data_IF_894751406473
#
_entry.id   IF_894751406473
#
_cell.length_a   1.000
_cell.length_b   1.000
_cell.length_c   1.000
_cell.angle_alpha   90.00
_cell.angle_beta   90.00
_cell.angle_gamma   90.00
#
_symmetry.space_group_name_H-M   'P 1'
#
loop_
_entity.id
_entity.type
_entity.pdbx_description
1 polymer ?
#
# COMPACT_ATOMS: atom_id res chain seq x y z
N UNK A 1 -25.12 -39.64 12.71
CA UNK A 1 -24.74 -39.03 10.63
C UNK A 1 -25.34 -40.42 10.12
N UNK A 2 -25.85 -39.98 8.98
CA UNK A 2 -26.73 -40.36 8.25
C UNK A 2 -25.99 -39.94 7.16
N UNK A 3 -25.17 -40.85 5.71
CA UNK A 3 -24.30 -40.08 5.19
C UNK A 3 -25.61 -39.67 3.72
N UNK A 4 -25.47 -38.67 2.80
CA UNK A 4 -26.41 -38.18 2.01
C UNK A 4 -25.72 -38.35 0.61
N UNK A 5 -26.20 -38.96 -0.48
CA UNK A 5 -25.66 -38.88 -1.69
C UNK A 5 -25.45 -37.82 -2.46
N UNK A 6 -24.99 -36.72 -1.91
CA UNK A 6 -24.07 -35.34 -2.67
C UNK A 6 -22.79 -35.31 -2.47
N UNK A 7 -21.84 -34.90 -3.62
CA UNK A 7 -21.00 -34.55 -3.34
C UNK A 7 -20.83 -32.70 -3.36
N UNK A 8 -20.47 -32.64 -2.90
CA UNK A 8 -19.91 -30.82 -2.86
C UNK A 8 -18.58 -30.42 -3.84
N UNK A 9 -19.21 -29.51 -4.75
CA UNK A 9 -17.98 -29.23 -6.03
C UNK A 9 -16.87 -28.78 -5.04
N UNK A 10 -16.62 -27.79 -4.56
CA UNK A 10 -15.85 -28.01 -3.68
C UNK A 10 -14.44 -29.14 -3.01
N UNK A 11 -15.22 -29.97 -2.60
CA UNK A 11 -14.32 -31.14 -2.04
C UNK A 11 -13.20 -31.52 -3.07
N UNK A 12 -13.33 -31.33 -4.55
CA UNK A 12 -12.44 -32.11 -5.78
C UNK A 12 -11.44 -30.47 -5.87
N UNK A 13 -12.72 -29.52 -6.30
CA UNK A 13 -11.64 -27.85 -6.60
C UNK A 13 -11.04 -27.59 -5.06
N UNK A 14 -11.33 -27.46 -4.31
CA UNK A 14 -10.56 -27.21 -2.89
C UNK A 14 -9.66 -28.13 -2.24
N UNK A 15 -10.41 -29.02 -1.19
CA UNK A 15 -9.96 -29.96 -0.53
C UNK A 15 -9.06 -30.67 -0.82
N UNK A 16 -9.38 -31.63 -1.82
CA UNK A 16 -8.20 -32.38 -2.32
C UNK A 16 -7.63 -31.36 -2.91
N UNK A 17 -7.48 -30.44 -3.32
CA UNK A 17 -6.31 -29.83 -4.13
C UNK A 17 -5.59 -29.77 -2.97
N UNK A 18 -5.54 -28.73 -1.97
CA UNK A 18 -4.88 -28.20 -1.40
C UNK A 18 -4.17 -29.44 -0.59
N UNK A 19 -5.01 -30.33 -0.01
CA UNK A 19 -4.33 -31.44 0.45
C UNK A 19 -3.13 -32.34 -0.06
N UNK A 20 -3.24 -32.21 -1.56
CA UNK A 20 -2.20 -32.30 -2.71
C UNK A 20 -0.71 -31.19 -2.74
N UNK A 21 -1.05 -30.04 -2.61
CA UNK A 21 -0.25 -28.98 -2.27
C UNK A 21 0.47 -29.19 -0.77
N UNK A 22 -0.42 -29.53 -0.10
CA UNK A 22 0.96 -29.81 1.47
C UNK A 22 1.54 -30.83 1.27
N UNK A 23 1.78 -31.78 0.26
CA UNK A 23 2.75 -33.08 0.48
C UNK A 23 3.32 -32.60 -0.91
N UNK A 24 2.75 -31.75 -2.38
CA UNK A 24 3.83 -31.60 -3.38
C UNK A 24 3.67 -30.52 -3.86
N UNK A 25 4.57 -29.50 -3.46
CA UNK A 25 4.28 -28.06 -4.39
C UNK A 25 5.66 -27.60 -5.46
N UNK A 26 5.91 -29.05 -5.91
CA UNK A 26 6.62 -28.54 -6.75
C UNK A 26 6.93 -27.69 -8.30
N UNK A 27 5.57 -28.08 -8.35
CA UNK A 27 4.91 -27.08 -9.41
C UNK A 27 4.55 -25.70 -9.67
N UNK A 28 4.52 -25.26 -8.08
CA UNK A 28 4.89 -23.36 -7.91
C UNK A 28 5.73 -23.30 -7.47
N UNK A 29 6.99 -23.88 -7.47
CA UNK A 29 8.26 -23.29 -7.30
C UNK A 29 8.77 -22.64 -8.37
N UNK A 30 9.36 -21.61 -7.88
CA UNK A 30 9.99 -20.48 -9.09
C UNK A 30 8.48 -19.22 -9.40
N UNK A 31 7.57 -19.55 -8.93
CA UNK A 31 5.87 -19.04 -9.82
C UNK A 31 5.25 -18.35 -8.31
N UNK A 32 4.61 -17.14 -8.68
CA UNK A 32 3.80 -16.24 -7.63
C UNK A 32 2.50 -16.77 -8.52
N UNK A 33 1.90 -17.41 -7.56
CA UNK A 33 0.44 -17.87 -7.91
C UNK A 33 -0.51 -17.19 -6.54
N UNK A 34 -1.72 -17.01 -6.88
CA UNK A 34 -3.01 -16.55 -6.10
C UNK A 34 -3.59 -17.76 -6.30
N UNK A 35 -4.59 -18.05 -5.11
CA UNK A 35 -5.64 -19.06 -5.27
C UNK A 35 -6.80 -18.43 -5.31
N UNK A 36 -7.67 -18.57 -5.79
CA UNK A 36 -9.14 -17.98 -5.88
C UNK A 36 -9.92 -18.69 -4.13
N UNK A 37 -11.14 -18.01 -3.99
CA UNK A 37 -11.73 -18.54 -3.11
C UNK A 37 -12.31 -19.60 -3.54
N UNK A 38 -12.39 -20.29 -5.10
CA UNK A 38 -12.62 -21.67 -5.11
C UNK A 38 -11.29 -22.38 -5.52
N UNK A 39 -10.42 -22.32 -5.29
CA UNK A 39 -8.99 -22.64 -5.11
C UNK A 39 -8.71 -23.12 -6.67
N UNK A 40 -8.98 -21.94 -7.60
CA UNK A 40 -8.17 -21.56 -9.00
C UNK A 40 -7.26 -20.57 -9.09
N UNK A 41 -6.01 -21.22 -9.21
CA UNK A 41 -4.59 -20.71 -9.16
C UNK A 41 -4.40 -19.75 -10.30
N UNK A 42 -4.09 -18.37 -9.74
CA UNK A 42 -4.10 -17.30 -11.01
C UNK A 42 -2.26 -16.56 -11.16
N UNK A 43 -2.07 -16.72 -11.89
CA UNK A 43 -0.32 -15.89 -12.09
C UNK A 43 -0.50 -14.87 -11.54
N UNK A 44 0.36 -13.81 -10.89
CA UNK A 44 0.50 -13.18 -10.54
C UNK A 44 1.75 -12.56 -11.55
N UNK A 45 0.96 -11.54 -12.47
CA UNK A 45 1.54 -10.78 -13.86
C UNK A 45 2.16 -9.04 -12.96
N UNK A 46 3.76 -9.49 -13.85
CA UNK A 46 4.34 -8.15 -12.91
C UNK A 46 3.28 -6.95 -13.44
N UNK A 47 2.30 -6.77 -14.29
CA UNK A 47 1.51 -5.94 -14.29
C UNK A 47 -0.19 -5.48 -13.49
N UNK A 48 -0.30 -6.64 -13.00
CA UNK A 48 -1.24 -6.69 -12.17
C UNK A 48 -0.79 -5.78 -10.81
N UNK A 49 0.42 -5.03 -10.56
CA UNK A 49 0.57 -3.91 -9.98
C UNK A 49 0.58 -2.48 -10.53
N UNK A 50 0.12 -2.13 -11.93
CA UNK A 50 0.10 -0.91 -12.85
C UNK A 50 -1.06 -0.53 -12.98
N UNK A 51 -2.10 -1.41 -12.91
CA UNK A 51 -3.68 -0.41 -12.86
C UNK A 51 -4.66 -1.47 -11.75
N UNK A 52 -5.14 -0.28 -10.76
CA UNK A 52 -6.21 -0.60 -10.29
C UNK A 52 -7.55 0.04 -11.49
N UNK A 53 -8.34 -1.19 -10.98
CA UNK A 53 -9.52 -1.13 -12.30
C UNK A 53 -10.26 0.43 -11.98
N UNK A 54 -10.73 0.53 -12.79
CA UNK A 54 -11.51 1.45 -13.08
C UNK A 54 -12.69 1.96 -12.19
N UNK A 55 -13.06 1.28 -11.94
CA UNK A 55 -14.20 1.03 -11.15
C UNK A 55 -13.76 1.19 -9.52
N UNK A 56 -12.76 1.53 -9.02
CA UNK A 56 -12.13 1.62 -7.82
C UNK A 56 -11.53 3.14 -8.06
N UNK A 57 -11.80 4.26 -9.16
CA UNK A 57 -11.78 5.36 -9.18
C UNK A 57 -12.84 6.12 -9.03
N UNK A 58 -13.35 7.26 -7.97
CA UNK A 58 -13.79 7.98 -7.17
C UNK A 58 -14.17 8.59 -8.52
N UNK A 59 -15.81 8.83 -8.93
CA UNK A 59 -15.70 9.32 -10.05
C UNK A 59 -15.95 11.16 -10.16
N UNK A 60 -15.47 11.47 -9.36
CA UNK A 60 -14.92 12.85 -9.31
C UNK A 60 -13.31 13.56 -9.28
N UNK A 61 -13.08 12.79 -10.23
CA UNK A 61 -11.65 13.04 -11.12
C UNK A 61 -11.84 13.54 -12.41
N UNK A 62 -11.54 14.91 -12.65
CA UNK A 62 -12.23 15.38 -13.96
C UNK A 62 -10.77 15.19 -14.58
N UNK A 63 -11.71 14.50 -15.51
CA UNK A 63 -10.69 13.65 -16.58
C UNK A 63 -9.74 14.90 -17.68
N UNK A 64 -8.31 15.08 -17.08
CA UNK A 64 -7.65 15.81 -18.07
C UNK A 64 -7.07 15.08 -18.88
N UNK A 65 -6.98 14.31 -20.17
CA UNK A 65 -7.25 14.09 -21.46
C UNK A 65 -5.48 14.69 -21.67
N UNK A 66 -4.19 13.87 -21.63
CA UNK A 66 -3.49 14.43 -21.74
C UNK A 66 -1.95 13.70 -22.45
N UNK A 67 -1.87 13.77 -23.57
CA UNK A 67 -0.92 12.45 -24.38
C UNK A 67 0.25 12.33 -23.69
N UNK A 68 0.82 11.43 -24.35
CA UNK A 68 2.20 11.21 -23.39
C UNK A 68 2.53 10.91 -22.08
N UNK A 69 2.53 9.48 -21.24
CA UNK A 69 3.41 8.68 -20.96
C UNK A 69 4.47 9.58 -20.17
N UNK A 70 4.60 9.79 -19.46
CA UNK A 70 5.81 9.89 -18.01
C UNK A 70 5.52 9.34 -16.82
N UNK A 71 5.73 8.30 -16.81
CA UNK A 71 5.88 7.07 -15.62
C UNK A 71 5.28 8.18 -14.41
N UNK A 72 3.89 7.54 -13.52
CA UNK A 72 3.38 7.93 -12.29
C UNK A 72 3.65 6.60 -11.61
N UNK A 73 4.92 6.90 -10.55
CA UNK A 73 5.09 5.36 -10.10
C UNK A 73 3.89 5.21 -8.83
N UNK A 74 3.55 4.11 -8.71
CA UNK A 74 2.81 3.41 -7.31
C UNK A 74 2.93 3.77 -6.32
N UNK A 75 2.09 3.82 -5.10
CA UNK A 75 2.62 3.68 -3.70
C UNK A 75 3.84 2.64 -3.00
N UNK A 76 3.52 1.63 -3.69
CA UNK A 76 4.46 0.32 -3.54
C UNK A 76 6.15 0.81 -4.16
N UNK A 77 5.76 1.41 -5.28
CA UNK A 77 7.45 1.93 -5.71
C UNK A 77 7.89 3.15 -5.45
N UNK A 78 7.28 3.26 -4.24
CA UNK A 78 7.41 4.81 -3.17
C UNK A 78 8.13 4.50 -1.78
N UNK A 79 7.69 3.10 -1.78
CA UNK A 79 8.09 2.81 -0.06
C UNK A 79 7.24 3.42 0.96
N UNK A 80 5.73 3.51 0.46
CA UNK A 80 4.95 4.21 1.73
C UNK A 80 3.82 3.12 2.08
N UNK A 81 4.29 2.71 3.39
CA UNK A 81 2.62 2.16 3.54
C UNK A 81 1.79 2.41 4.31
N UNK A 82 0.80 2.48 4.14
CA UNK A 82 -0.53 2.80 4.63
C UNK A 82 -0.44 2.68 6.77
N UNK A 83 -0.30 3.77 7.04
CA UNK A 83 -0.40 3.41 8.77
C UNK A 83 -1.39 1.95 9.00
N UNK A 84 -0.73 0.90 9.55
CA UNK A 84 -1.50 0.40 10.62
C UNK A 84 -2.49 0.76 11.49
N UNK A 85 -3.46 1.38 11.40
CA UNK A 85 -4.16 1.88 12.75
C UNK A 85 -4.37 0.36 13.54
N UNK A 86 -3.62 0.60 14.85
CA UNK A 86 -4.26 0.31 16.15
C UNK A 86 -5.67 1.00 16.77
N UNK A 87 -6.73 0.06 16.77
CA UNK A 87 -7.85 0.75 17.44
C UNK A 87 -7.82 1.79 18.52
N UNK A 88 -7.82 2.85 18.46
CA UNK A 88 -8.59 3.79 19.62
C UNK A 88 -9.57 4.73 19.31
N UNK A 89 -11.02 4.30 20.10
CA UNK A 89 -12.29 5.12 19.96
C UNK A 89 -11.86 6.38 20.26
N UNK A 90 -12.60 6.99 19.53
CA UNK A 90 -12.43 9.03 19.38
C UNK A 90 -11.62 9.88 19.05
N UNK A 91 -11.48 10.05 18.02
CA UNK A 91 -10.30 11.00 17.47
C UNK A 91 -10.02 11.15 15.77
N UNK A 92 -10.14 11.77 15.25
CA UNK A 92 -10.19 11.96 13.89
C UNK A 92 -8.42 11.36 13.23
N UNK A 93 -8.69 10.70 12.48
CA UNK A 93 -8.00 9.96 11.47
C UNK A 93 -6.72 10.96 11.04
N UNK A 94 -5.90 11.46 11.36
CA UNK A 94 -4.58 12.24 11.13
C UNK A 94 -3.76 11.15 10.32
N UNK A 95 -4.03 10.84 8.95
CA UNK A 95 -3.42 10.37 8.29
C UNK A 95 -1.88 10.94 8.33
N UNK A 96 -0.69 10.20 8.55
CA UNK A 96 0.63 11.17 8.37
C UNK A 96 1.03 10.29 7.36
N UNK A 97 2.12 11.02 6.10
CA UNK A 97 2.22 10.77 5.41
C UNK A 97 3.65 9.66 5.65
N UNK A 98 4.02 8.94 4.85
CA UNK A 98 5.36 8.07 5.17
C UNK A 98 6.98 8.31 5.24
N UNK A 99 6.60 9.57 4.77
CA UNK A 99 7.84 10.99 4.48
C UNK A 99 8.21 11.64 5.92
N UNK A 100 7.04 11.68 6.79
CA UNK A 100 7.39 12.51 7.75
C UNK A 100 8.04 12.66 8.56
N UNK A 101 9.12 13.27 8.91
CA UNK A 101 10.14 12.74 10.04
C UNK A 101 10.03 14.08 11.22
N UNK A 102 9.53 13.94 12.15
CA UNK A 102 9.45 15.18 12.87
C UNK A 102 11.17 15.79 12.97
N UNK A 103 10.59 17.39 13.41
CA UNK A 103 11.51 18.23 14.07
C UNK A 103 12.64 17.52 15.27
N UNK A 104 14.05 17.70 15.59
CA UNK A 104 14.19 17.18 16.69
C UNK A 104 13.73 17.76 18.00
N UNK A 105 12.53 18.46 18.05
CA UNK A 105 12.18 19.30 18.85
C UNK A 105 10.88 19.70 18.69
N UNK A 106 9.99 19.03 19.68
CA UNK A 106 8.49 19.55 19.49
C UNK A 106 7.92 20.67 19.97
N UNK A 107 8.70 21.72 19.98
CA UNK A 107 8.67 22.93 19.77
C UNK A 107 8.58 23.75 18.60
N UNK A 108 9.18 23.36 17.16
CA UNK A 108 9.46 23.60 16.12
C UNK A 108 10.54 24.27 16.05
N UNK A 109 11.53 24.75 17.32
CA UNK A 109 12.87 25.64 17.08
C UNK A 109 13.99 24.55 16.78
N UNK A 110 14.89 25.45 15.93
CA UNK A 110 15.91 24.75 15.45
C UNK A 110 17.25 25.91 16.01
N UNK A 111 18.40 25.77 15.72
CA UNK A 111 19.61 26.19 15.74
C UNK A 111 19.77 26.10 14.43
N UNK A 112 20.09 25.17 13.69
CA UNK A 112 20.49 24.58 12.21
C UNK A 112 19.38 23.36 11.33
N UNK A 113 19.81 23.68 10.20
CA UNK A 113 18.83 22.68 9.32
C UNK A 113 18.70 20.92 9.82
N UNK A 114 19.97 21.05 10.27
CA UNK A 114 19.78 19.30 10.55
C UNK A 114 18.86 19.00 11.62
N UNK A 115 18.67 20.10 12.89
CA UNK A 115 17.40 19.73 13.44
C UNK A 115 16.27 19.62 12.81
N UNK A 116 15.98 20.25 11.85
CA UNK A 116 14.70 20.20 10.95
C UNK A 116 14.15 18.75 10.26
N UNK A 117 12.97 18.76 10.70
CA UNK A 117 12.36 17.50 9.72
C UNK A 117 11.74 17.40 8.13
N UNK A 118 11.13 16.46 8.04
CA UNK A 118 10.62 16.78 6.61
C UNK A 118 8.96 16.24 6.77
N UNK A 119 8.66 17.37 5.89
CA UNK A 119 7.62 18.19 5.67
C UNK A 119 6.39 16.82 5.26
N UNK A 120 5.06 16.96 5.88
CA UNK A 120 4.31 15.74 5.70
C UNK A 120 3.51 16.06 4.23
N UNK A 121 3.44 17.52 3.91
CA UNK A 121 3.06 17.50 2.54
C UNK A 121 3.26 17.62 1.10
N UNK A 122 4.49 17.90 1.78
CA UNK A 122 5.14 18.13 0.62
C UNK A 122 6.72 17.18 0.64
N UNK A 123 7.25 16.30 1.60
CA UNK A 123 8.14 15.39 1.78
C UNK A 123 9.38 16.03 1.36
N UNK A 124 9.50 17.05 1.76
CA UNK A 124 10.54 18.20 1.64
C UNK A 124 11.24 18.38 2.37
N UNK A 125 12.85 18.17 3.10
CA UNK A 125 13.13 18.67 3.81
C UNK A 125 13.25 20.47 4.56
N UNK A 126 12.88 20.39 5.82
CA UNK A 126 12.62 21.99 5.98
C UNK A 126 14.31 22.28 6.68
N UNK A 127 13.93 23.78 6.71
CA UNK A 127 15.29 24.31 7.02
C UNK A 127 14.62 25.13 8.54
N UNK A 128 15.87 25.66 8.94
CA UNK A 128 15.75 26.88 9.81
C UNK A 128 15.59 27.83 9.84
N UNK A 129 14.48 28.53 9.65
CA UNK A 129 14.38 30.58 9.30
C UNK A 129 15.92 30.79 10.06
N UNK A 130 16.07 32.27 10.03
CA UNK A 130 16.49 33.27 10.54
C UNK A 130 16.02 33.41 11.83
N UNK A 131 14.30 33.37 12.08
CA UNK A 131 13.86 33.41 13.49
C UNK A 131 14.23 31.88 14.29
N UNK A 132 14.08 31.11 14.10
CA UNK A 132 15.07 29.83 14.64
C UNK A 132 14.09 28.80 14.87
N UNK A 133 12.81 28.97 13.46
CA UNK A 133 12.32 27.87 13.82
C UNK A 133 12.36 26.82 12.20
N UNK A 134 11.63 25.74 12.19
CA UNK A 134 12.02 25.09 11.22
C UNK A 134 10.55 24.90 10.02
N UNK A 135 10.61 25.11 9.03
CA UNK A 135 9.85 25.63 8.13
C UNK A 135 10.00 25.23 6.50
N UNK A 136 9.17 25.23 5.74
CA UNK A 136 9.45 25.34 4.37
C UNK A 136 9.59 26.85 3.91
N UNK A 137 10.82 27.42 3.56
CA UNK A 137 11.12 28.93 3.47
C UNK A 137 10.88 28.81 1.68
N UNK A 138 10.84 29.56 1.46
CA UNK A 138 10.39 30.29 -0.14
C UNK A 138 11.88 30.94 0.10
N UNK A 139 12.56 31.00 -1.25
CA UNK A 139 13.72 31.21 -1.74
C UNK A 139 13.38 32.25 -2.92
#
# INVERSE_FOLDING_TARGET
MQLEDHQHSFFLAETCKYLYLLFDDSFLVDRNYIFTTEGHPLPILSSWHERLPEAYIPTNWTYAKSEQQTRRASAMSRQVCPAIALRSGYGVQQVESACHIPDSRADHRCFSDEECGIDSSTCRRRSCSMAGYCGLWIQ
#
